data_IF_895762384587
#
_entry.id   IF_895762384587
#
_cell.length_a   1.000
_cell.length_b   1.000
_cell.length_c   1.000
_cell.angle_alpha   90.00
_cell.angle_beta   90.00
_cell.angle_gamma   90.00
#
_symmetry.space_group_name_H-M   'P 1'
#
loop_
_entity.id
_entity.type
_entity.pdbx_description
1 polymer ?
#
# COMPACT_ATOMS: atom_id res chain seq x y z
N UNK A 1 15.96 46.77 31.86
CA UNK A 1 14.96 46.56 31.47
C UNK A 1 15.68 45.99 29.94
N UNK A 2 16.54 44.65 29.80
CA UNK A 2 16.80 44.59 28.73
C UNK A 2 16.17 43.76 27.66
N UNK A 3 15.68 43.49 26.48
CA UNK A 3 15.18 43.19 26.03
C UNK A 3 15.47 41.73 25.67
N UNK A 4 14.87 40.79 25.17
CA UNK A 4 15.13 39.66 25.00
C UNK A 4 15.48 39.66 23.68
N UNK A 5 16.32 38.36 22.78
CA UNK A 5 17.03 37.96 21.50
C UNK A 5 15.84 38.19 20.63
N UNK A 6 15.53 38.85 19.74
CA UNK A 6 14.32 38.24 18.56
C UNK A 6 15.17 37.45 17.81
N UNK A 7 15.88 35.70 17.74
CA UNK A 7 15.81 34.94 16.59
C UNK A 7 16.02 33.80 17.52
N UNK A 8 14.36 32.96 17.69
CA UNK A 8 14.68 31.30 17.90
C UNK A 8 13.65 30.73 17.08
N UNK A 9 14.09 30.52 15.88
CA UNK A 9 12.85 29.94 14.89
C UNK A 9 12.91 28.63 15.22
N UNK A 10 11.93 27.82 15.93
CA UNK A 10 11.26 26.44 15.71
C UNK A 10 12.28 25.73 16.17
N UNK A 11 11.84 24.40 16.21
CA UNK A 11 11.53 22.83 16.01
C UNK A 11 9.99 22.86 15.73
N UNK A 12 9.34 23.42 14.70
CA UNK A 12 7.77 22.65 14.60
C UNK A 12 8.48 21.56 14.29
N UNK A 13 7.78 20.32 14.57
CA UNK A 13 7.97 18.80 13.96
C UNK A 13 9.58 18.81 13.52
N UNK A 14 9.85 18.00 14.79
CA UNK A 14 10.94 17.00 14.44
C UNK A 14 10.03 15.69 13.35
N UNK A 15 10.33 16.06 11.91
CA UNK A 15 9.36 15.44 10.88
C UNK A 15 10.01 14.15 11.06
N UNK A 16 9.49 13.52 12.02
CA UNK A 16 9.52 11.75 12.14
C UNK A 16 9.52 11.40 10.31
N UNK A 17 10.63 11.51 9.79
CA UNK A 17 10.51 10.95 8.36
C UNK A 17 9.58 8.77 8.60
N UNK A 18 8.49 9.16 8.59
CA UNK A 18 8.32 7.50 8.94
C UNK A 18 8.54 7.21 7.81
N UNK A 19 8.93 5.74 8.56
CA UNK A 19 9.61 5.18 6.85
C UNK A 19 8.38 5.11 5.64
N UNK A 20 9.06 5.72 4.58
CA UNK A 20 7.85 5.35 3.85
C UNK A 20 8.13 3.86 2.98
N UNK A 21 7.22 3.37 3.28
CA UNK A 21 6.82 1.96 2.85
C UNK A 21 7.46 2.04 1.17
N UNK A 22 8.22 0.91 1.16
CA UNK A 22 8.51 0.35 -0.30
C UNK A 22 7.77 -0.62 -0.70
N UNK A 23 7.37 -0.43 -2.05
CA UNK A 23 6.92 -1.54 -2.86
C UNK A 23 7.60 -2.64 -2.81
N UNK A 24 7.39 -3.69 -3.23
CA UNK A 24 7.59 -4.96 -2.56
C UNK A 24 7.55 -5.74 -4.02
N UNK A 25 7.95 -5.50 -5.08
CA UNK A 25 8.02 -6.22 -6.35
C UNK A 25 8.53 -7.92 -6.73
N UNK A 26 8.80 -8.38 -5.52
CA UNK A 26 9.74 -9.94 -5.37
C UNK A 26 8.69 -10.72 -3.97
N UNK A 27 9.02 -11.89 -4.94
CA UNK A 27 8.15 -12.75 -3.62
C UNK A 27 7.83 -12.32 -2.68
N UNK A 28 6.72 -11.92 -1.64
CA UNK A 28 6.96 -11.78 -0.40
C UNK A 28 6.14 -12.44 0.62
N UNK A 29 5.40 -13.78 0.14
CA UNK A 29 4.22 -14.84 1.00
C UNK A 29 5.25 -15.76 1.76
N UNK A 30 5.29 -16.01 3.21
CA UNK A 30 5.74 -16.73 3.83
C UNK A 30 5.28 -18.41 3.42
N UNK A 31 4.05 -18.06 2.96
CA UNK A 31 3.47 -18.98 2.89
C UNK A 31 2.53 -18.99 1.60
N UNK A 32 3.38 -18.97 0.53
CA UNK A 32 2.81 -19.00 -0.97
C UNK A 32 1.56 -19.56 -1.52
N UNK A 33 1.74 -20.87 -1.59
CA UNK A 33 0.86 -21.83 -1.62
C UNK A 33 -0.25 -21.75 -1.03
N UNK A 34 0.33 -21.79 0.12
CA UNK A 34 -1.49 -21.75 0.60
C UNK A 34 -2.38 -20.42 0.65
N UNK A 35 -1.66 -19.17 0.38
CA UNK A 35 -2.28 -17.98 -0.03
C UNK A 35 -2.42 -18.14 -1.43
N UNK A 36 -2.42 -18.68 -2.13
CA UNK A 36 -2.67 -19.02 -3.56
C UNK A 36 -3.89 -19.84 -3.39
N UNK A 37 -3.95 -20.84 -3.15
CA UNK A 37 -5.23 -21.49 -2.64
C UNK A 37 -6.06 -21.35 -1.98
N UNK A 38 -5.98 -20.37 -1.16
CA UNK A 38 -7.18 -19.49 -0.82
C UNK A 38 -7.86 -18.71 -1.60
N UNK A 39 -6.83 -18.15 -2.43
CA UNK A 39 -7.51 -17.08 -3.68
C UNK A 39 -8.15 -17.76 -4.34
N UNK A 40 -7.72 -18.98 -4.84
CA UNK A 40 -8.49 -19.84 -5.82
C UNK A 40 -9.46 -20.33 -5.40
N UNK A 41 -9.27 -20.69 -4.29
CA UNK A 41 -10.79 -21.17 -3.55
C UNK A 41 -12.10 -20.42 -3.90
N UNK A 42 -11.39 -19.04 -3.26
CA UNK A 42 -12.45 -17.99 -3.35
C UNK A 42 -13.27 -17.80 -4.42
N UNK A 43 -12.63 -18.04 -5.91
CA UNK A 43 -13.00 -18.01 -7.08
C UNK A 43 -13.69 -19.17 -7.40
N UNK A 44 -13.95 -20.13 -6.66
CA UNK A 44 -14.60 -21.27 -7.30
C UNK A 44 -15.83 -21.35 -7.36
N UNK A 45 -16.33 -21.43 -8.49
CA UNK A 45 -17.84 -21.70 -8.96
C UNK A 45 -18.58 -20.22 -9.33
N UNK A 46 -17.53 -19.69 -9.41
CA UNK A 46 -17.81 -17.75 -9.98
C UNK A 46 -17.68 -18.21 -11.34
N UNK A 47 -19.10 -17.03 -11.76
CA UNK A 47 -18.58 -16.57 -13.35
C UNK A 47 -17.18 -15.59 -13.19
N UNK A 48 -17.61 -15.99 -14.62
CA UNK A 48 -15.94 -14.16 -14.70
C UNK A 48 -16.33 -12.86 -14.56
N UNK A 49 -17.89 -12.64 -14.82
CA UNK A 49 -17.76 -11.18 -13.77
C UNK A 49 -17.89 -11.27 -12.34
N UNK A 50 -18.34 -12.07 -11.64
CA UNK A 50 -18.54 -12.50 -10.29
C UNK A 50 -17.19 -12.54 -9.83
N UNK A 51 -16.30 -13.24 -10.24
CA UNK A 51 -14.61 -13.31 -10.45
C UNK A 51 -13.72 -12.18 -10.00
N UNK A 52 -14.30 -10.98 -11.21
CA UNK A 52 -14.24 -9.90 -11.53
C UNK A 52 -14.60 -8.87 -10.08
N UNK A 53 -15.83 -9.14 -10.32
CA UNK A 53 -15.84 -8.48 -8.86
C UNK A 53 -15.36 -8.68 -7.63
N UNK A 54 -15.61 -9.81 -7.04
CA UNK A 54 -14.48 -10.34 -6.06
C UNK A 54 -13.15 -9.79 -6.10
N UNK A 55 -12.19 -9.74 -7.48
CA UNK A 55 -11.15 -9.33 -7.43
C UNK A 55 -11.20 -7.83 -7.12
N UNK A 56 -12.26 -6.69 -7.82
CA UNK A 56 -12.23 -5.38 -7.36
C UNK A 56 -12.53 -5.12 -5.81
N UNK A 57 -13.58 -5.68 -5.27
CA UNK A 57 -13.54 -5.32 -3.49
C UNK A 57 -12.37 -5.71 -3.08
N UNK A 58 -12.07 -6.98 -2.98
CA UNK A 58 -10.37 -7.31 -2.83
C UNK A 58 -9.21 -6.17 -3.00
N UNK A 59 -9.11 -5.88 -4.36
CA UNK A 59 -8.18 -4.83 -4.44
C UNK A 59 -8.54 -3.43 -3.57
N UNK A 60 -9.55 -2.75 -3.41
CA UNK A 60 -10.12 -1.81 -2.64
C UNK A 60 -10.08 -1.95 -1.37
N UNK A 61 -9.90 -3.36 -0.61
CA UNK A 61 -9.76 -3.96 0.99
C UNK A 61 -7.93 -3.69 0.99
N UNK A 62 -7.30 -4.07 -0.01
CA UNK A 62 -5.76 -4.06 0.19
C UNK A 62 -5.53 -2.73 0.05
N UNK A 63 -5.94 -2.01 -0.79
CA UNK A 63 -5.58 -0.41 -0.82
C UNK A 63 -5.54 -0.13 0.33
N UNK A 64 -6.62 0.01 1.03
CA UNK A 64 -6.78 0.72 2.25
C UNK A 64 -6.45 -0.17 3.48
N UNK A 65 -5.96 -1.15 3.59
CA UNK A 65 -5.06 -1.77 4.43
C UNK A 65 -3.59 -1.21 3.85
N UNK A 66 -3.01 -1.16 2.93
CA UNK A 66 -1.79 -0.35 2.74
C UNK A 66 -1.26 0.81 3.24
N UNK A 67 -2.92 1.81 2.81
CA UNK A 67 -2.91 3.25 3.53
C UNK A 67 -1.58 4.09 3.12
N UNK A 68 -0.87 3.54 2.33
CA UNK A 68 0.58 4.76 1.61
C UNK A 68 0.23 4.85 0.22
N UNK A 69 -0.08 6.06 0.00
CA UNK A 69 -0.59 7.03 -1.08
C UNK A 69 0.59 6.71 -2.14
N UNK A 70 1.79 6.70 -2.18
CA UNK A 70 3.28 6.54 -3.01
C UNK A 70 3.56 5.20 -2.74
N UNK A 71 3.28 4.02 -2.05
CA UNK A 71 2.98 3.09 -2.49
C UNK A 71 2.19 2.41 -3.54
N UNK A 72 0.96 2.95 -3.18
CA UNK A 72 0.06 2.38 -4.10
C UNK A 72 0.31 3.15 -5.82
N UNK A 73 0.48 4.77 -5.52
CA UNK A 73 1.50 5.02 -6.91
C UNK A 73 2.14 4.50 -7.80
N UNK A 74 3.20 4.03 -7.12
CA UNK A 74 4.57 3.05 -7.58
C UNK A 74 3.68 1.92 -7.88
N UNK A 75 2.63 0.96 -7.25
CA UNK A 75 2.02 -0.21 -7.57
C UNK A 75 1.27 0.00 -9.06
N UNK A 76 0.31 1.47 -9.14
CA UNK A 76 -0.51 1.21 -10.42
C UNK A 76 0.91 1.78 -11.89
N UNK A 77 1.86 2.43 -11.26
CA UNK A 77 2.70 2.53 -12.46
C UNK A 77 3.74 1.21 -12.73
N UNK A 78 3.69 0.28 -11.92
CA UNK A 78 4.28 -1.10 -12.36
C UNK A 78 3.49 -1.64 -12.90
N UNK A 79 2.16 -1.73 -12.32
CA UNK A 79 0.95 -2.52 -13.17
C UNK A 79 0.83 -2.08 -14.66
N UNK A 80 0.87 -1.07 -15.16
CA UNK A 80 0.78 -0.56 -16.30
C UNK A 80 1.67 -0.88 -17.54
N UNK A 81 3.16 -1.19 -17.00
CA UNK A 81 3.72 -1.96 -17.72
C UNK A 81 3.79 -3.48 -18.30
N UNK A 82 3.26 -3.02 -19.40
CA UNK A 82 3.24 -4.71 -20.18
C UNK A 82 3.99 -5.98 -20.17
N UNK A 83 3.88 -7.06 -19.41
CA UNK A 83 4.63 -8.38 -19.44
C UNK A 83 5.07 -8.80 -20.06
#
# INVERSE_FOLDING_TARGET
MTKPPSNALLPAQLARSEPVTKLILTPNLARADDTYAALLAAHEGLSKPESDALNARLLLILINHIGDQDVIKAALTAAKRPT
#
